data_IF_638819906010
#
_entry.id   IF_638819906010
#
_cell.length_a   1.000
_cell.length_b   1.000
_cell.length_c   1.000
_cell.angle_alpha   90.00
_cell.angle_beta   90.00
_cell.angle_gamma   90.00
#
_symmetry.space_group_name_H-M   'P 1'
#
loop_
_entity.id
_entity.type
_entity.pdbx_description
1 polymer ?
#
# COMPACT_ATOMS: atom_id res chain seq x y z
N UNK A 1 -4.09 15.71 -0.87
CA UNK A 1 -4.11 14.22 -1.28
C UNK A 1 -3.33 13.88 -3.16
N UNK A 2 -2.97 13.34 -2.94
CA UNK A 2 -2.52 12.94 -4.34
C UNK A 2 -3.74 12.66 -5.42
N UNK A 3 -4.34 13.48 -6.72
CA UNK A 3 -4.85 12.99 -7.57
C UNK A 3 -5.04 11.93 -8.04
N UNK A 4 -5.61 10.95 -8.31
CA UNK A 4 -5.97 9.30 -8.49
C UNK A 4 -7.02 9.46 -9.45
N UNK A 5 -7.88 9.79 -10.19
CA UNK A 5 -8.96 9.71 -10.15
C UNK A 5 -10.06 8.78 -10.32
N UNK A 6 -9.86 7.61 -9.21
CA UNK A 6 -10.63 6.43 -9.44
C UNK A 6 -11.98 6.59 -9.40
N UNK A 7 -12.35 7.57 -8.59
CA UNK A 7 -13.90 7.65 -8.78
C UNK A 7 -14.45 7.52 -9.88
N UNK A 8 -13.89 8.51 -11.08
CA UNK A 8 -14.22 8.83 -12.37
C UNK A 8 -13.81 8.09 -13.24
N UNK A 9 -12.69 7.36 -13.23
CA UNK A 9 -11.90 6.74 -14.31
C UNK A 9 -11.68 4.97 -13.87
N UNK A 10 -12.67 4.32 -14.36
CA UNK A 10 -12.28 2.75 -14.23
C UNK A 10 -11.00 2.18 -14.11
N UNK A 11 -9.93 2.79 -14.94
CA UNK A 11 -8.73 2.27 -15.59
C UNK A 11 -7.93 3.21 -15.06
N UNK A 12 -8.18 4.08 -14.14
CA UNK A 12 -7.18 4.57 -13.13
C UNK A 12 -6.74 3.30 -12.30
N UNK A 13 -5.20 3.79 -12.20
CA UNK A 13 -4.01 2.98 -12.05
C UNK A 13 -4.33 2.33 -10.02
N UNK A 14 -4.86 2.84 -9.30
CA UNK A 14 -5.25 2.98 -7.80
C UNK A 14 -6.35 1.86 -8.36
N UNK A 15 -7.48 1.57 -9.15
CA UNK A 15 -8.39 0.78 -9.23
C UNK A 15 -7.67 -0.42 -9.31
N UNK A 16 -6.66 -0.21 -10.56
CA UNK A 16 -6.26 -1.12 -11.54
C UNK A 16 -5.40 -2.12 -10.46
N UNK A 17 -4.69 -1.78 -9.59
CA UNK A 17 -3.45 -1.82 -9.35
C UNK A 17 -4.82 -3.04 -7.53
N UNK A 18 -5.96 -2.30 -6.83
CA UNK A 18 -6.55 -2.40 -6.07
C UNK A 18 -7.27 -3.81 -6.42
N UNK A 19 -7.91 -3.93 -7.49
CA UNK A 19 -8.66 -4.85 -8.33
C UNK A 19 -7.17 -6.17 -8.26
N UNK A 20 -5.94 -6.36 -8.28
CA UNK A 20 -5.10 -6.83 -8.46
C UNK A 20 -5.01 -7.76 -7.23
N UNK A 21 -5.26 -7.23 -6.05
CA UNK A 21 -4.99 -7.48 -4.87
C UNK A 21 -6.20 -8.48 -4.39
N UNK A 22 -7.67 -7.90 -4.71
CA UNK A 22 -8.93 -8.03 -3.95
C UNK A 22 -9.98 -8.65 -4.66
N UNK A 23 -9.56 -8.75 -5.96
CA UNK A 23 -10.20 -9.89 -7.05
C UNK A 23 -9.11 -10.39 -7.81
N UNK A 24 -8.69 -11.20 -7.35
CA UNK A 24 -6.77 -12.04 -8.28
C UNK A 24 -7.84 -12.65 -9.55
N UNK A 25 -6.94 -12.65 -10.70
CA UNK A 25 -7.62 -12.80 -11.75
C UNK A 25 -7.09 -14.58 -12.17
N UNK A 26 -7.22 -15.09 -11.44
CA UNK A 26 -6.95 -16.82 -11.51
C UNK A 26 -7.10 -16.93 -9.97
N UNK A 27 -7.51 -18.39 -10.34
CA UNK A 27 -7.73 -19.57 -8.89
C UNK A 27 -6.56 -19.57 -8.04
N UNK A 28 -5.41 -19.83 -9.00
CA UNK A 28 -4.45 -20.01 -8.56
C UNK A 28 -3.56 -19.22 -7.73
N UNK A 29 -3.74 -17.60 -8.00
CA UNK A 29 -3.35 -16.17 -7.97
C UNK A 29 -3.77 -15.86 -6.01
N UNK A 30 -4.99 -16.72 -6.50
CA UNK A 30 -5.57 -16.47 -5.09
C UNK A 30 -5.52 -17.68 -4.02
N UNK A 31 -5.31 -19.01 -4.71
CA UNK A 31 -4.50 -20.04 -3.73
C UNK A 31 -2.66 -19.41 -3.07
N UNK A 32 -2.29 -18.88 -3.49
CA UNK A 32 -0.84 -18.75 -3.68
C UNK A 32 -1.30 -17.37 -2.34
N UNK A 33 -2.41 -16.49 -2.89
CA UNK A 33 -2.20 -15.29 -1.49
C UNK A 33 -2.94 -15.90 -0.22
N UNK A 34 -3.79 -16.67 -0.61
CA UNK A 34 -4.69 -17.39 0.90
C UNK A 34 -3.02 -18.25 1.60
N UNK A 35 -2.76 -18.99 1.09
CA UNK A 35 -1.54 -19.41 1.61
C UNK A 35 -0.17 -18.75 2.03
N UNK A 36 0.21 -17.40 1.44
CA UNK A 36 0.76 -16.18 2.13
C UNK A 36 0.07 -15.92 2.98
N UNK A 37 -1.02 -15.34 2.75
CA UNK A 37 -1.99 -15.15 4.09
C UNK A 37 -1.78 -15.85 5.91
N UNK A 38 -1.87 -17.11 5.29
CA UNK A 38 -2.28 -18.43 6.65
C UNK A 38 -0.83 -18.74 6.65
N UNK A 39 0.17 -19.09 6.34
CA UNK A 39 1.19 -19.76 6.46
C UNK A 39 2.37 -18.43 6.19
N UNK A 40 2.18 -17.03 7.11
CA UNK A 40 3.41 -16.40 6.82
C UNK A 40 4.75 -16.50 6.83
N UNK A 41 5.06 -17.47 7.88
CA UNK A 41 6.48 -18.07 8.22
C UNK A 41 7.02 -19.05 6.79
N UNK A 42 6.13 -19.47 6.46
CA UNK A 42 6.55 -20.41 5.25
C UNK A 42 6.69 -19.92 4.22
N UNK A 43 6.16 -18.41 3.61
CA UNK A 43 5.48 -17.60 2.77
C UNK A 43 7.09 -16.72 2.43
N UNK A 44 7.10 -16.20 3.61
CA UNK A 44 8.51 -15.63 3.91
C UNK A 44 10.03 -16.25 3.56
N UNK A 45 9.97 -17.57 3.55
CA UNK A 45 11.02 -18.57 3.33
C UNK A 45 10.88 -18.82 2.10
N UNK A 46 9.57 -18.99 1.38
CA UNK A 46 9.82 -19.19 -0.11
C UNK A 46 9.56 -18.06 -0.81
N UNK A 47 9.68 -17.02 -0.70
CA UNK A 47 9.80 -15.57 -1.09
C UNK A 47 8.55 -15.17 -1.85
N UNK A 48 7.34 -15.86 -0.93
CA UNK A 48 6.35 -15.62 -1.82
C UNK A 48 5.70 -14.63 -1.08
N UNK A 49 5.64 -13.37 -1.43
CA UNK A 49 4.72 -12.24 -0.73
C UNK A 49 3.19 -12.43 -1.01
N UNK A 50 3.28 -11.50 0.17
CA UNK A 50 1.92 -11.49 0.28
C UNK A 50 0.71 -10.76 -0.88
N UNK A 51 1.59 -9.57 -1.28
CA UNK A 51 0.58 -8.95 -2.38
C UNK A 51 1.75 -8.92 -3.66
N UNK A 52 0.52 -8.84 -4.98
CA UNK A 52 1.84 -8.86 -6.04
C UNK A 52 2.75 -7.43 -5.82
N UNK A 53 3.88 -7.51 -6.14
CA UNK A 53 5.15 -6.77 -6.10
C UNK A 53 4.84 -5.76 -7.02
N UNK A 54 3.79 -5.82 -8.29
CA UNK A 54 3.33 -4.20 -8.77
C UNK A 54 2.38 -3.50 -7.93
N UNK A 55 1.51 -4.18 -7.25
CA UNK A 55 0.71 -3.20 -6.76
C UNK A 55 1.44 -2.48 -5.24
N UNK A 56 2.22 -3.73 -5.03
CA UNK A 56 3.02 -3.26 -3.68
C UNK A 56 4.17 -1.79 -3.79
N UNK A 57 4.45 -2.26 -4.90
CA UNK A 57 5.47 -0.42 -5.52
C UNK A 57 4.51 0.45 -5.76
N UNK A 58 3.23 0.34 -6.51
CA UNK A 58 2.69 1.30 -6.69
C UNK A 58 2.16 2.20 -5.49
N UNK A 59 1.32 1.10 -4.78
CA UNK A 59 1.18 1.62 -3.50
C UNK A 59 2.15 2.60 -2.33
N UNK A 60 3.08 1.73 -2.19
CA UNK A 60 4.36 2.57 -1.39
C UNK A 60 4.60 3.59 -2.25
N UNK A 61 4.71 4.26 -3.60
CA UNK A 61 5.17 5.26 -3.98
C UNK A 61 3.88 6.40 -4.08
N UNK A 62 2.70 5.83 -4.35
CA UNK A 62 1.96 6.57 -3.58
C UNK A 62 1.68 7.17 -2.28
N UNK A 63 2.17 6.43 -1.26
CA UNK A 63 2.17 6.80 -0.12
C UNK A 63 3.46 8.09 0.10
N UNK A 64 4.83 7.61 -0.30
CA UNK A 64 5.67 8.36 -0.36
C UNK A 64 5.51 9.19 -1.01
N UNK A 65 4.86 9.57 -1.48
CA UNK A 65 4.67 10.85 -2.79
C UNK A 65 3.72 11.92 -1.96
N UNK A 66 2.67 11.51 -1.09
CA UNK A 66 1.61 12.21 -0.32
C UNK A 66 2.51 12.67 0.56
N UNK A 67 3.13 11.85 1.08
CA UNK A 67 4.06 11.88 2.43
C UNK A 67 5.18 13.62 2.11
N UNK A 68 5.88 12.97 0.63
CA UNK A 68 6.80 13.72 0.59
C UNK A 68 6.01 15.60 -0.13
N UNK A 69 4.85 15.40 -0.72
CA UNK A 69 4.05 16.75 -1.28
C UNK A 69 3.40 17.21 0.13
N UNK A 70 2.80 16.60 1.15
CA UNK A 70 2.40 17.40 2.78
C UNK A 70 4.08 17.90 3.16
N UNK A 71 4.93 17.78 3.44
CA UNK A 71 6.08 18.38 4.15
C UNK A 71 6.52 19.51 3.25
N UNK A 72 6.81 19.56 1.56
CA UNK A 72 7.02 20.33 0.98
C UNK A 72 6.12 21.33 0.72
N UNK A 73 5.03 20.95 1.23
CA UNK A 73 3.95 22.56 0.78
C UNK A 73 3.50 22.82 2.17
N UNK A 74 3.40 22.36 3.38
CA UNK A 74 3.40 22.17 4.47
C UNK A 74 2.04 22.21 4.91
N UNK A 75 1.31 20.85 4.44
CA UNK A 75 0.09 20.44 3.59
C UNK A 75 -0.15 19.95 5.34
N UNK A 76 -1.32 19.87 6.16
CA UNK A 76 -1.87 18.66 7.09
C UNK A 76 -2.98 18.66 7.27
N UNK A 77 -3.42 17.18 7.37
CA UNK A 77 -4.67 16.92 7.74
C UNK A 77 -4.82 16.05 8.59
N UNK A 78 -6.53 16.02 9.16
CA UNK A 78 -6.13 15.51 10.61
C UNK A 78 -6.77 14.01 9.77
N UNK A 79 -6.18 13.48 9.75
CA UNK A 79 -5.96 11.49 9.45
C UNK A 79 -4.85 10.67 9.46
N UNK A 80 -5.25 9.87 9.85
CA UNK A 80 -4.63 8.33 9.99
C UNK A 80 -3.08 8.48 9.73
N UNK A 81 -2.46 9.08 7.92
CA UNK A 81 -1.51 9.17 7.78
C UNK A 81 -0.73 10.58 8.16
N UNK A 82 -0.86 11.51 8.50
CA UNK A 82 -1.12 12.79 9.59
C UNK A 82 -0.34 11.88 10.88
N UNK A 83 -1.02 11.41 11.76
CA UNK A 83 -1.18 10.46 12.95
C UNK A 83 0.69 9.75 12.53
N UNK A 84 0.43 9.04 11.66
CA UNK A 84 1.49 8.29 11.37
C UNK A 84 2.53 9.06 10.99
N UNK A 85 2.96 10.20 10.12
CA UNK A 85 3.62 11.24 9.74
C UNK A 85 4.22 11.85 11.06
N UNK A 86 3.76 11.86 11.89
CA UNK A 86 3.95 12.77 13.04
C UNK A 86 4.11 11.55 14.74
N UNK A 87 3.83 10.68 14.10
CA UNK A 87 4.71 9.27 15.23
C UNK A 87 6.17 9.19 14.38
N UNK A 88 6.24 9.23 13.18
CA UNK A 88 7.62 8.95 12.77
C UNK A 88 8.41 9.97 13.11
N UNK A 89 8.69 11.02 13.53
CA UNK A 89 9.48 12.19 14.15
C UNK A 89 10.59 11.71 14.74
N UNK A 90 10.71 10.22 15.35
CA UNK A 90 11.69 9.84 16.61
C UNK A 90 11.69 8.18 16.23
N UNK A 91 11.13 7.62 15.12
CA UNK A 91 10.98 6.17 15.19
C UNK A 91 10.78 4.83 14.09
N UNK A 92 9.91 5.92 13.03
CA UNK A 92 9.74 5.06 11.92
C UNK A 92 10.31 5.14 10.35
N UNK A 93 10.15 4.65 9.68
CA UNK A 93 11.07 4.40 8.41
C UNK A 93 9.92 4.84 7.28
N UNK A 94 10.42 5.33 6.31
CA UNK A 94 9.34 5.60 5.15
C UNK A 94 8.46 4.31 4.71
N UNK A 95 9.31 3.13 5.10
CA UNK A 95 8.89 1.68 4.67
C UNK A 95 7.76 1.64 5.28
N UNK A 96 8.21 1.65 6.86
CA UNK A 96 7.01 1.37 8.08
C UNK A 96 5.92 2.09 8.16
N UNK A 97 6.20 3.41 7.80
CA UNK A 97 4.67 4.32 7.73
C UNK A 97 3.90 4.05 6.41
N UNK A 98 4.77 3.49 5.18
CA UNK A 98 3.65 2.44 4.02
C UNK A 98 3.04 1.69 4.82
N UNK A 99 3.75 0.39 5.01
CA UNK A 99 3.37 -0.53 5.63
C UNK A 99 2.12 0.04 7.10
N UNK A 100 2.18 0.78 7.69
CA UNK A 100 0.96 1.18 8.59
C UNK A 100 0.36 1.49 7.97
N UNK A 101 0.45 2.53 6.85
CA UNK A 101 -0.88 3.26 5.93
C UNK A 101 -1.54 2.28 5.17
N UNK A 102 -1.33 0.82 4.94
CA UNK A 102 -1.42 -0.13 4.17
C UNK A 102 -2.82 -0.62 4.65
N UNK A 103 -2.31 -1.19 6.41
CA UNK A 103 -3.03 -2.45 7.10
C UNK A 103 -4.30 -1.68 7.18
N UNK A 104 -4.46 -0.41 7.52
CA UNK A 104 -5.78 0.28 8.05
C UNK A 104 -6.53 1.40 6.70
#
# INVERSE_FOLDING_TARGET
>A
GLECNSFTNEDAAFRHHGRQIFAPETKIKALIGLFAMITRKWANRLGVPLFPKDSSSFFFNVVKDTVKYRRENGFSRKDMLQIVMDLQKGTLTMEEIAAQAFVF
#
